data_IF_154453555331
#
_entry.id   IF_154453555331
#
_cell.length_a   1.000
_cell.length_b   1.000
_cell.length_c   1.000
_cell.angle_alpha   90.00
_cell.angle_beta   90.00
_cell.angle_gamma   90.00
#
_symmetry.space_group_name_H-M   'P 1'
#
loop_
_entity.id
_entity.type
_entity.pdbx_description
1 polymer ?
#
# COMPACT_ATOMS: atom_id res chain seq x y z
N UNK A 1 -23.40 16.32 -5.39
CA UNK A 1 -23.06 16.84 -4.26
C UNK A 1 -23.25 15.29 -3.03
N UNK A 2 -21.92 15.03 -2.63
CA UNK A 2 -21.89 14.25 -1.74
C UNK A 2 -22.70 14.30 -0.26
N UNK A 3 -22.74 13.58 0.22
CA UNK A 3 -23.93 13.41 1.73
C UNK A 3 -23.14 12.42 2.74
N UNK A 4 -22.88 12.72 3.98
CA UNK A 4 -22.57 11.44 4.92
C UNK A 4 -21.33 11.71 4.73
N UNK A 5 -20.28 13.13 4.75
CA UNK A 5 -18.98 12.86 4.96
C UNK A 5 -18.09 12.17 5.74
N UNK A 6 -19.02 12.14 7.27
CA UNK A 6 -18.02 11.33 8.15
C UNK A 6 -18.13 10.13 8.10
N UNK A 7 -16.68 8.90 8.29
CA UNK A 7 -16.32 8.38 8.34
C UNK A 7 -16.29 7.38 9.27
N UNK A 8 -16.65 8.04 10.45
CA UNK A 8 -16.66 7.40 11.92
C UNK A 8 -18.13 7.77 12.64
N UNK A 9 -18.31 8.51 12.84
CA UNK A 9 -19.36 9.31 13.50
C UNK A 9 -20.41 10.52 12.33
N UNK A 10 -21.68 10.25 12.55
CA UNK A 10 -22.72 11.10 11.91
C UNK A 10 -22.68 12.72 12.94
N UNK A 11 -22.38 13.21 13.89
CA UNK A 11 -22.14 14.30 14.51
C UNK A 11 -21.61 15.12 14.05
N UNK A 12 -20.44 14.94 12.94
CA UNK A 12 -19.83 16.06 11.91
C UNK A 12 -21.37 16.31 10.95
N UNK A 13 -21.31 14.95 10.35
CA UNK A 13 -22.57 15.87 9.30
C UNK A 13 -23.83 16.44 9.82
N UNK A 14 -24.07 16.21 10.75
CA UNK A 14 -25.15 17.10 11.53
C UNK A 14 -24.91 18.26 11.78
N UNK A 15 -23.74 18.85 12.37
CA UNK A 15 -23.25 20.44 12.87
C UNK A 15 -22.85 20.72 11.37
N UNK A 16 -22.29 20.47 9.71
CA UNK A 16 -22.53 21.05 9.13
C UNK A 16 -23.48 20.60 7.84
N UNK A 17 -24.44 20.09 8.29
CA UNK A 17 -25.44 20.26 7.76
C UNK A 17 -25.54 18.90 6.35
N UNK A 18 -24.79 18.31 5.95
CA UNK A 18 -24.33 17.26 5.33
C UNK A 18 -25.11 16.07 5.23
N UNK A 19 -25.85 16.04 6.68
CA UNK A 19 -26.72 14.48 6.76
C UNK A 19 -27.64 14.07 5.84
N UNK A 20 -27.60 12.59 5.43
CA UNK A 20 -29.07 12.52 4.70
C UNK A 20 -29.16 11.21 5.25
N UNK A 21 -30.94 11.09 5.52
CA UNK A 21 -31.26 9.74 6.01
C UNK A 21 -30.99 9.22 4.94
N UNK A 22 -30.77 7.48 5.20
CA UNK A 22 -30.53 6.64 4.27
C UNK A 22 -32.15 6.20 3.70
N UNK A 23 -32.57 6.68 2.61
CA UNK A 23 -33.82 6.08 1.75
C UNK A 23 -33.44 4.60 1.77
N UNK A 24 -34.68 3.65 2.00
CA UNK A 24 -34.88 2.56 1.98
C UNK A 24 -34.88 1.98 0.71
N UNK A 25 -35.73 2.86 -0.55
CA UNK A 25 -35.30 2.82 -1.91
C UNK A 25 -34.18 2.70 -2.58
N UNK A 26 -33.21 3.18 -2.31
CA UNK A 26 -31.43 3.21 -2.52
C UNK A 26 -30.55 2.92 -1.87
N UNK A 27 -30.05 1.37 -2.14
CA UNK A 27 -28.69 1.05 -1.45
C UNK A 27 -27.92 1.75 -1.84
N UNK A 28 -27.29 2.22 -0.98
CA UNK A 28 -26.13 3.12 -0.82
C UNK A 28 -24.65 2.55 -1.52
N UNK A 29 -24.27 3.29 -2.66
CA UNK A 29 -23.10 2.74 -2.65
C UNK A 29 -21.58 3.44 -2.37
N UNK A 30 -21.08 2.46 -1.39
CA UNK A 30 -19.95 3.12 -1.14
C UNK A 30 -18.72 3.00 -1.84
N UNK A 31 -17.95 3.99 -2.06
CA UNK A 31 -16.31 3.94 -2.71
C UNK A 31 -16.01 5.05 -2.72
N UNK A 32 -15.04 5.50 -3.00
CA UNK A 32 -13.93 6.46 -3.63
C UNK A 32 -14.45 6.31 -5.44
N UNK A 33 -14.73 7.30 -5.79
CA UNK A 33 -14.67 7.73 -7.65
C UNK A 33 -13.78 7.50 -8.24
N UNK A 34 -12.47 6.85 -7.59
CA UNK A 34 -11.28 6.25 -8.07
C UNK A 34 -10.80 5.74 -7.54
N UNK A 35 -11.24 4.23 -7.83
CA UNK A 35 -10.84 3.28 -6.72
C UNK A 35 -9.02 3.31 -7.04
N UNK A 36 -8.45 2.37 -6.17
CA UNK A 36 -7.47 1.79 -5.97
C UNK A 36 -7.08 0.57 -6.85
N UNK A 37 -6.24 0.12 -7.92
CA UNK A 37 -5.86 -0.85 -9.02
C UNK A 37 -5.22 -1.38 -8.04
N UNK A 38 -4.07 -1.92 -7.28
CA UNK A 38 -3.58 -2.25 -6.76
C UNK A 38 -3.78 -2.50 -5.28
N UNK A 39 -3.46 -3.87 -4.56
CA UNK A 39 -3.64 -3.61 -3.24
C UNK A 39 -2.39 -3.42 -2.61
N UNK A 40 -1.39 -2.30 -2.74
CA UNK A 40 -0.17 -2.01 -1.79
C UNK A 40 -0.47 -0.91 -1.45
N UNK A 41 -0.54 -0.69 -0.57
CA UNK A 41 -1.38 0.58 0.72
C UNK A 41 -0.25 1.56 0.31
N UNK A 42 0.85 1.37 0.28
CA UNK A 42 2.36 2.39 0.08
C UNK A 42 1.81 3.00 -1.14
N UNK A 43 1.38 2.51 -2.45
CA UNK A 43 1.06 3.08 -4.01
C UNK A 43 -0.57 3.70 -3.38
N UNK A 44 -1.50 3.18 -2.76
CA UNK A 44 -2.74 3.75 -2.23
C UNK A 44 -2.29 5.03 -1.72
N UNK A 45 -1.76 4.77 -0.61
CA UNK A 45 -1.35 6.35 -0.04
C UNK A 45 -0.84 7.48 -0.56
N UNK A 46 0.50 7.28 -1.61
CA UNK A 46 1.10 8.26 -2.60
C UNK A 46 0.46 8.84 -3.78
N UNK A 47 -0.51 7.67 -4.20
CA UNK A 47 -1.24 7.99 -5.55
C UNK A 47 -1.94 9.42 -5.72
N UNK A 48 -2.24 9.95 -4.74
CA UNK A 48 -3.02 11.59 -4.91
C UNK A 48 -1.37 12.54 -5.04
N UNK A 49 -0.55 12.18 -3.94
CA UNK A 49 0.38 13.33 -4.11
C UNK A 49 1.33 13.25 -5.40
N UNK A 50 1.53 11.77 -5.86
CA UNK A 50 1.82 11.44 -6.94
C UNK A 50 1.35 12.38 -8.09
N UNK A 51 0.03 12.25 -8.46
CA UNK A 51 -0.96 12.74 -9.55
C UNK A 51 -0.42 14.38 -9.22
N UNK A 52 -0.85 15.06 -8.25
CA UNK A 52 -0.53 16.22 -8.11
C UNK A 52 1.00 16.65 -8.12
N UNK A 53 1.69 16.07 -8.25
CA UNK A 53 3.19 16.27 -8.29
C UNK A 53 3.56 15.88 -10.10
N UNK A 54 2.89 14.81 -11.15
CA UNK A 54 2.43 14.92 -12.03
C UNK A 54 1.78 15.95 -12.76
N UNK A 55 1.09 16.71 -12.39
CA UNK A 55 0.10 18.15 -12.52
C UNK A 55 1.03 19.26 -12.68
N UNK A 56 1.89 19.40 -11.39
CA UNK A 56 2.59 20.17 -10.89
C UNK A 56 3.81 20.43 -12.40
N UNK A 57 4.31 19.33 -12.52
CA UNK A 57 5.25 19.02 -13.52
C UNK A 57 4.91 19.52 -15.41
N UNK A 58 3.87 19.04 -15.27
CA UNK A 58 2.98 19.02 -16.53
C UNK A 58 2.84 20.43 -17.60
N UNK A 59 1.90 20.74 -15.84
CA UNK A 59 1.97 22.58 -16.40
C UNK A 59 2.10 23.10 -16.82
N UNK A 60 2.01 23.84 -18.48
CA UNK A 60 3.18 24.80 -18.88
C UNK A 60 3.30 26.28 -17.86
N UNK A 61 2.71 26.90 -16.90
CA UNK A 61 2.28 27.87 -15.94
C UNK A 61 3.72 27.56 -15.24
N UNK A 62 4.47 28.64 -14.81
CA UNK A 62 5.18 28.17 -13.43
C UNK A 62 4.83 28.77 -12.20
N UNK A 63 3.31 29.39 -12.33
CA UNK A 63 2.80 30.11 -11.21
C UNK A 63 1.76 28.44 -10.98
N UNK A 64 1.52 27.46 -12.04
CA UNK A 64 0.09 26.67 -11.60
C UNK A 64 0.80 25.46 -10.74
N UNK A 65 2.21 25.61 -11.31
CA UNK A 65 3.25 24.34 -10.59
C UNK A 65 3.40 24.53 -9.16
N UNK A 66 3.67 25.87 -8.53
CA UNK A 66 3.36 26.67 -7.22
C UNK A 66 1.82 26.32 -6.59
N UNK A 67 0.83 27.00 -7.37
CA UNK A 67 -0.35 27.38 -6.44
C UNK A 67 -1.12 26.12 -6.00
N UNK A 68 -0.90 25.20 -7.26
CA UNK A 68 -1.47 24.04 -7.06
C UNK A 68 -1.20 23.14 -5.33
N UNK A 69 0.19 23.14 -4.68
CA UNK A 69 0.09 22.75 -3.40
C UNK A 69 -0.93 23.29 -2.49
N UNK A 70 -1.53 24.32 -2.42
CA UNK A 70 -2.20 25.31 -1.95
C UNK A 70 -3.91 25.08 -2.20
N UNK A 71 -4.03 24.70 -3.44
CA UNK A 71 -5.67 24.84 -4.28
C UNK A 71 -6.37 23.53 -3.42
N UNK A 72 -7.62 23.69 -3.81
CA UNK A 72 -8.66 22.74 -3.51
C UNK A 72 -8.64 21.66 -3.62
N UNK A 73 -9.01 20.03 -3.15
CA UNK A 73 -8.67 19.25 -3.51
C UNK A 73 -9.40 18.66 -4.94
N UNK A 74 -9.13 18.13 -6.37
CA UNK A 74 -9.34 18.90 -7.21
C UNK A 74 -9.19 19.26 -8.33
N UNK A 75 -8.67 20.10 -7.84
CA UNK A 75 -8.27 21.70 -8.51
C UNK A 75 -6.99 21.07 -9.72
N UNK A 76 -7.44 21.35 -11.05
CA UNK A 76 -5.84 21.42 -11.55
C UNK A 76 -5.66 22.02 -12.64
N UNK A 77 -4.40 22.50 -12.89
CA UNK A 77 -3.98 23.22 -14.41
C UNK A 77 -4.85 23.00 -15.53
N UNK A 78 -5.62 23.76 -16.23
CA UNK A 78 -6.27 23.89 -17.37
C UNK A 78 -6.08 22.84 -18.26
N UNK A 79 -4.25 23.78 -18.57
CA UNK A 79 -3.90 22.66 -19.73
C UNK A 79 -3.37 21.34 -19.49
N UNK A 80 -3.11 20.82 -17.97
CA UNK A 80 -3.34 19.89 -17.75
C UNK A 80 -4.25 18.47 -18.07
N UNK A 81 -5.37 19.43 -17.26
CA UNK A 81 -6.65 18.91 -17.63
C UNK A 81 -7.60 18.40 -18.70
N UNK A 82 -7.10 19.18 -19.84
CA UNK A 82 -7.49 19.02 -20.91
C UNK A 82 -6.64 18.47 -22.00
N UNK A 83 -4.79 18.05 -21.50
CA UNK A 83 -4.29 17.32 -22.48
C UNK A 83 -3.94 15.82 -21.80
N UNK A 84 -4.60 15.85 -20.39
CA UNK A 84 -4.11 14.23 -19.38
C UNK A 84 -5.52 14.80 -18.87
N UNK A 85 -6.59 14.26 -19.02
CA UNK A 85 -7.64 13.82 -18.52
C UNK A 85 -7.80 12.53 -17.46
N UNK A 86 -8.47 12.80 -15.90
CA UNK A 86 -8.58 12.09 -15.32
C UNK A 86 -9.63 11.01 -14.64
N UNK A 87 -10.03 10.22 -16.06
CA UNK A 87 -11.19 9.38 -15.98
C UNK A 87 -11.78 9.52 -14.41
N UNK A 88 -13.18 9.75 -13.92
CA UNK A 88 -13.28 9.88 -12.99
C UNK A 88 -14.96 8.71 -13.06
N UNK A 89 -15.37 8.10 -12.10
CA UNK A 89 -16.78 7.27 -12.46
C UNK A 89 -17.52 8.00 -12.05
N UNK A 90 -18.27 8.40 -13.13
CA UNK A 90 -19.63 9.21 -12.95
C UNK A 90 -20.79 8.48 -12.06
N UNK A 91 -20.90 6.96 -12.06
CA UNK A 91 -21.85 6.03 -11.74
C UNK A 91 -21.51 5.15 -10.49
N UNK A 92 -21.48 5.28 -9.64
CA UNK A 92 -21.11 4.36 -8.62
C UNK A 92 -21.22 3.27 -8.75
N UNK A 93 -22.55 2.45 -9.22
CA UNK A 93 -23.35 1.56 -9.52
C UNK A 93 -22.65 0.64 -10.13
N UNK A 94 -21.54 1.41 -11.38
CA UNK A 94 -21.05 0.49 -12.37
C UNK A 94 -19.31 -0.10 -11.42
N UNK A 95 -19.45 0.75 -10.52
CA UNK A 95 -17.68 0.08 -9.93
C UNK A 95 -17.51 -1.05 -9.77
N UNK A 96 -16.64 -1.95 -10.86
CA UNK A 96 -16.19 -2.75 -10.65
C UNK A 96 -15.15 -3.29 -9.31
N UNK A 97 -15.26 -3.29 -8.32
CA UNK A 97 -14.05 -3.52 -7.32
C UNK A 97 -12.81 -4.44 -7.87
N UNK A 98 -11.59 -3.92 -7.44
CA UNK A 98 -10.45 -4.54 -7.84
C UNK A 98 -10.07 -5.63 -7.34
N UNK A 99 -10.05 -6.47 -8.08
CA UNK A 99 -9.82 -7.96 -7.68
C UNK A 99 -8.42 -8.55 -8.80
N UNK A 100 -7.81 -9.22 -8.22
CA UNK A 100 -6.69 -9.87 -8.69
C UNK A 100 -7.39 -11.57 -8.97
N UNK A 101 -6.88 -11.98 -9.97
CA UNK A 101 -7.12 -13.74 -10.49
C UNK A 101 -6.42 -14.32 -9.77
N UNK A 102 -5.77 -14.34 -8.04
CA UNK A 102 -4.93 -14.89 -7.64
C UNK A 102 -5.29 -16.59 -7.51
N UNK A 103 -4.54 -17.47 -7.49
CA UNK A 103 -5.01 -19.11 -6.43
C UNK A 103 -5.12 -18.40 -5.20
N UNK A 104 -5.82 -19.32 -4.47
CA UNK A 104 -6.23 -19.85 -3.61
C UNK A 104 -4.56 -20.30 -2.64
N UNK A 105 -3.75 -20.56 -3.23
CA UNK A 105 -2.61 -20.84 -2.36
C UNK A 105 -1.71 -19.27 -2.16
N UNK A 106 -1.38 -18.55 -3.74
CA UNK A 106 -0.80 -17.61 -3.28
C UNK A 106 -1.87 -16.34 -2.26
N UNK A 107 -3.44 -16.76 -2.12
CA UNK A 107 -3.67 -15.77 -1.03
C UNK A 107 -3.67 -16.23 -0.05
N UNK A 108 -3.57 -17.41 0.79
CA UNK A 108 -3.22 -18.16 2.05
C UNK A 108 -1.84 -17.92 2.07
N UNK A 109 -0.62 -18.31 1.32
CA UNK A 109 0.45 -17.35 1.11
C UNK A 109 0.90 -15.84 1.68
N UNK A 110 0.15 -14.87 1.18
CA UNK A 110 0.28 -13.32 1.33
C UNK A 110 -0.35 -13.45 3.04
N UNK A 111 -1.93 -14.06 3.02
CA UNK A 111 -2.07 -14.01 4.50
C UNK A 111 -0.86 -14.37 5.77
N UNK A 112 -0.05 -15.64 5.28
CA UNK A 112 1.21 -15.80 6.34
C UNK A 112 1.47 -14.84 6.26
N UNK A 113 2.24 -14.04 5.34
CA UNK A 113 3.38 -12.55 4.85
C UNK A 113 2.18 -11.31 5.88
N UNK A 114 1.16 -11.35 6.09
CA UNK A 114 0.80 -10.60 6.43
C UNK A 114 0.57 -10.75 8.16
N UNK A 115 0.24 -11.90 8.53
CA UNK A 115 0.84 -12.59 9.60
C UNK A 115 1.95 -12.03 10.53
N UNK A 116 3.12 -13.09 9.64
CA UNK A 116 4.64 -12.56 10.35
C UNK A 116 4.56 -11.49 10.42
N UNK A 117 4.30 -10.00 9.28
CA UNK A 117 4.60 -9.02 9.46
C UNK A 117 4.14 -8.24 11.01
N UNK A 118 2.53 -8.49 10.94
CA UNK A 118 1.77 -8.47 12.09
C UNK A 118 2.69 -8.50 13.69
N UNK A 119 3.42 -10.02 13.47
CA UNK A 119 4.35 -10.66 14.61
C UNK A 119 5.44 -9.83 14.71
N UNK A 120 6.64 -9.40 13.88
CA UNK A 120 7.35 -8.92 13.37
C UNK A 120 7.04 -7.45 14.28
N UNK A 121 5.76 -6.62 13.18
CA UNK A 121 5.35 -5.19 14.11
C UNK A 121 5.80 -5.37 15.69
N UNK A 122 4.65 -6.18 16.37
CA UNK A 122 4.43 -6.67 17.65
C UNK A 122 5.43 -7.14 18.73
N UNK A 123 6.85 -7.87 18.10
CA UNK A 123 7.82 -8.37 18.17
C UNK A 123 8.62 -6.67 18.53
N UNK A 124 8.77 -5.67 17.50
CA UNK A 124 9.26 -4.50 17.65
C UNK A 124 9.18 -3.61 18.74
N UNK A 125 7.55 -4.19 18.88
CA UNK A 125 6.79 -2.80 19.80
C UNK A 125 7.45 -2.92 21.20
N UNK A 126 7.53 -4.69 21.47
CA UNK A 126 7.71 -5.15 22.68
C UNK A 126 9.16 -4.82 23.12
N UNK A 127 10.25 -4.26 22.46
CA UNK A 127 11.90 -4.45 22.13
C UNK A 127 12.10 -2.41 22.31
N UNK A 128 11.21 -1.79 21.84
CA UNK A 128 11.31 -0.38 21.52
C UNK A 128 12.42 0.25 22.67
N UNK A 129 12.47 0.04 24.00
CA UNK A 129 12.63 0.83 24.45
C UNK A 129 14.46 0.57 24.45
N UNK A 130 14.81 -0.28 23.98
CA UNK A 130 16.19 -1.17 23.97
C UNK A 130 16.69 -0.57 22.67
N UNK A 131 16.07 0.34 21.65
CA UNK A 131 16.06 0.09 20.08
C UNK A 131 16.56 1.77 20.01
N UNK A 132 17.85 1.75 19.30
CA UNK A 132 18.29 3.35 18.95
C UNK A 132 17.25 3.62 17.72
N UNK A 133 16.95 5.42 18.00
CA UNK A 133 16.15 5.96 16.92
C UNK A 133 16.59 5.41 15.58
N UNK A 134 18.12 5.29 15.02
CA UNK A 134 18.55 4.88 13.56
C UNK A 134 17.64 3.36 13.76
N UNK A 135 17.69 2.22 14.51
CA UNK A 135 17.18 0.97 14.74
C UNK A 135 15.93 0.81 14.02
N UNK A 136 15.27 1.92 15.09
CA UNK A 136 13.60 1.87 14.60
C UNK A 136 13.30 2.59 13.22
N UNK A 137 14.08 3.21 12.51
CA UNK A 137 13.63 3.89 11.21
C UNK A 137 13.90 2.67 10.21
N UNK A 138 15.06 2.30 10.30
CA UNK A 138 15.47 0.75 9.91
C UNK A 138 14.68 -0.23 9.90
N UNK A 139 13.89 -0.83 10.68
CA UNK A 139 12.59 -1.91 11.20
C UNK A 139 11.94 -1.03 10.19
N UNK A 140 11.08 -0.31 10.84
CA UNK A 140 10.53 0.52 10.05
C UNK A 140 10.41 0.46 8.65
N UNK A 141 11.22 0.63 8.04
CA UNK A 141 11.62 0.00 6.47
C UNK A 141 11.55 -1.13 6.04
N UNK A 142 12.06 -1.61 6.90
CA UNK A 142 11.87 -3.36 6.60
C UNK A 142 10.48 -3.89 6.64
N UNK A 143 9.45 -3.26 7.95
CA UNK A 143 7.91 -3.49 7.33
C UNK A 143 7.66 -3.19 6.44
N UNK A 144 7.85 -1.89 5.90
CA UNK A 144 7.61 -1.03 4.87
C UNK A 144 7.88 -2.08 3.41
N UNK A 145 8.94 -2.27 3.13
CA UNK A 145 9.24 -3.32 2.67
C UNK A 145 8.84 -4.73 2.33
N UNK A 146 8.48 -5.40 3.02
CA UNK A 146 7.76 -6.47 3.38
C UNK A 146 6.23 -6.26 3.25
N UNK A 147 5.44 -4.79 3.61
CA UNK A 147 4.49 -5.00 3.06
C UNK A 147 4.36 -5.21 1.23
N UNK A 148 5.14 -3.88 1.05
CA UNK A 148 5.80 -3.69 -0.74
C UNK A 148 5.57 -5.29 -1.50
N UNK A 149 6.72 -6.22 -0.59
CA UNK A 149 6.83 -7.05 -1.58
C UNK A 149 5.78 -8.16 -1.86
N UNK A 150 4.66 -8.65 -0.69
CA UNK A 150 3.60 -8.99 -0.93
C UNK A 150 2.60 -8.62 -1.66
N UNK A 151 2.18 -7.33 -1.63
CA UNK A 151 1.51 -6.65 -2.45
C UNK A 151 1.34 -6.43 -3.36
N UNK A 152 2.84 -6.62 -3.80
CA UNK A 152 2.98 -6.65 -5.82
C UNK A 152 3.16 -7.46 -5.88
N UNK A 153 3.74 -8.81 -5.13
CA UNK A 153 3.37 -10.10 -5.50
C UNK A 153 1.74 -10.78 -5.95
N UNK A 154 0.73 -10.07 -4.89
CA UNK A 154 -0.57 -10.16 -4.89
C UNK A 154 -0.62 -9.38 -6.14
N UNK A 155 -0.53 -8.50 -6.86
CA UNK A 155 -0.67 -7.67 -7.73
C UNK A 155 0.10 -7.95 -9.45
N UNK A 156 0.83 -9.61 -8.98
CA UNK A 156 1.11 -9.73 -10.00
C UNK A 156 2.36 -9.14 -10.97
N UNK A 157 2.96 -8.28 -9.90
CA UNK A 157 4.25 -7.63 -10.72
C UNK A 157 5.70 -8.08 -10.35
N UNK A 158 6.22 -8.31 -11.43
CA UNK A 158 7.59 -8.41 -11.55
C UNK A 158 8.72 -8.17 -10.44
N UNK A 159 8.16 -6.85 -10.34
CA UNK A 159 9.04 -5.75 -9.11
C UNK A 159 9.08 -6.58 -7.49
N UNK A 160 7.61 -7.76 -7.37
CA UNK A 160 8.14 -7.99 -5.97
C UNK A 160 9.51 -8.74 -5.97
N UNK A 161 10.01 -9.72 -6.96
CA UNK A 161 11.31 -9.97 -6.93
C UNK A 161 12.19 -9.38 -6.50
N UNK A 162 12.61 -8.39 -7.37
CA UNK A 162 13.27 -7.16 -6.74
C UNK A 162 13.17 -7.24 -5.13
N UNK A 163 12.26 -6.74 -5.05
CA UNK A 163 11.87 -6.05 -3.35
C UNK A 163 11.95 -7.30 -2.10
N UNK A 164 11.27 -8.49 -2.86
CA UNK A 164 11.52 -9.55 -2.13
C UNK A 164 13.46 -9.70 -2.03
N UNK A 165 14.26 -9.93 -2.53
CA UNK A 165 15.25 -10.25 -2.72
C UNK A 165 16.18 -8.55 -2.09
N UNK A 166 15.77 -7.25 -1.74
CA UNK A 166 15.96 -6.17 -1.24
C UNK A 166 15.68 -6.89 0.58
N UNK A 167 14.63 -7.12 0.72
CA UNK A 167 13.74 -7.49 1.88
C UNK A 167 14.77 -9.03 2.37
N UNK A 168 14.89 -9.70 1.39
CA UNK A 168 15.99 -10.94 2.24
C UNK A 168 17.08 -10.42 2.65
N UNK A 169 18.06 -9.41 1.77
CA UNK A 169 19.29 -8.77 2.11
C UNK A 169 19.61 -8.21 3.21
N UNK A 170 18.21 -7.12 2.90
CA UNK A 170 18.53 -6.15 4.58
C UNK A 170 17.83 -7.03 5.62
N UNK A 171 16.97 -7.35 5.32
CA UNK A 171 16.68 -8.83 7.04
C UNK A 171 17.33 -9.23 7.41
N UNK A 172 18.37 -9.94 6.65
CA UNK A 172 19.38 -10.66 7.34
C UNK A 172 20.32 -9.66 8.27
N UNK A 173 20.74 -8.67 7.01
CA UNK A 173 21.81 -7.48 8.00
C UNK A 173 21.05 -7.00 8.68
N UNK A 174 20.13 -6.54 9.30
CA UNK A 174 19.64 -5.82 9.83
C UNK A 174 19.61 -6.82 11.15
N UNK A 175 18.87 -7.52 11.29
CA UNK A 175 18.64 -8.58 12.48
C UNK A 175 19.87 -9.17 12.76
N UNK A 176 21.04 -9.60 12.25
CA UNK A 176 22.49 -10.13 12.53
C UNK A 176 22.66 -8.78 13.01
N UNK A 177 22.81 -7.72 12.89
CA UNK A 177 23.73 -6.05 13.49
C UNK A 177 22.79 -6.24 14.40
N UNK A 178 21.92 -5.77 14.45
CA UNK A 178 20.77 -5.61 15.63
C UNK A 178 21.17 -6.26 16.95
N UNK A 179 21.04 -7.63 16.55
CA UNK A 179 21.22 -8.91 17.56
C UNK A 179 22.77 -9.08 17.87
N UNK A 180 23.57 -8.41 17.15
CA UNK A 180 25.07 -8.67 17.92
C UNK A 180 25.03 -7.66 18.47
N UNK A 181 24.92 -6.26 18.70
CA UNK A 181 24.66 -5.16 19.47
C UNK A 181 24.01 -4.98 20.56
N UNK A 182 22.75 -5.61 20.84
CA UNK A 182 22.09 -5.28 22.14
C UNK A 182 20.91 -6.73 22.26
N UNK A 183 21.77 -8.21 21.72
CA UNK A 183 20.85 -9.55 21.88
C UNK A 183 19.32 -9.06 21.89
N UNK A 184 18.74 -8.87 20.55
CA UNK A 184 17.50 -8.09 20.37
C UNK A 184 16.60 -8.77 20.66
N UNK A 185 16.58 -10.51 20.24
CA UNK A 185 15.88 -11.64 20.46
C UNK A 185 16.90 -12.95 20.73
N UNK A 186 16.75 -13.72 21.55
CA UNK A 186 17.13 -15.14 21.50
C UNK A 186 17.92 -15.56 19.96
N UNK A 187 18.77 -16.32 19.95
CA UNK A 187 19.45 -17.09 18.71
C UNK A 187 18.25 -18.62 18.01
N UNK A 188 17.77 -18.60 19.02
CA UNK A 188 16.66 -19.61 18.38
C UNK A 188 15.53 -18.98 17.52
N UNK A 189 15.07 -17.64 17.89
CA UNK A 189 13.63 -16.96 17.86
C UNK A 189 14.41 -15.96 16.29
N UNK A 190 16.23 -15.87 16.40
CA UNK A 190 16.73 -15.18 15.07
C UNK A 190 16.61 -16.40 13.84
N UNK A 191 17.18 -17.51 14.12
CA UNK A 191 16.93 -18.55 13.08
C UNK A 191 15.81 -18.75 12.53
N UNK A 192 14.77 -18.92 13.50
CA UNK A 192 13.54 -18.41 13.09
C UNK A 192 12.52 -17.66 11.62
N UNK A 193 12.88 -16.16 12.32
CA UNK A 193 13.70 -15.28 11.34
C UNK A 193 14.00 -15.45 10.04
N UNK A 194 15.10 -15.85 10.04
CA UNK A 194 16.15 -16.63 8.29
C UNK A 194 15.79 -17.49 8.16
N UNK A 195 15.53 -18.48 8.83
CA UNK A 195 14.32 -19.62 7.75
C UNK A 195 12.92 -19.32 7.30
N UNK A 196 12.37 -18.12 7.41
CA UNK A 196 11.48 -17.62 6.97
C UNK A 196 11.45 -16.53 6.23
N UNK A 197 12.67 -15.64 6.39
CA UNK A 197 13.42 -14.75 4.94
C UNK A 197 13.86 -15.60 4.25
N UNK A 198 14.20 -16.91 4.14
CA UNK A 198 14.95 -17.99 2.99
C UNK A 198 13.23 -18.63 2.29
N UNK A 199 12.26 -18.96 3.33
CA UNK A 199 11.39 -19.30 2.69
C UNK A 199 10.54 -18.53 1.74
N UNK A 200 10.51 -17.14 2.34
CA UNK A 200 9.96 -16.14 1.75
C UNK A 200 10.51 -16.09 0.31
N UNK A 201 11.48 -15.43 0.36
CA UNK A 201 12.39 -15.45 -0.97
C UNK A 201 12.04 -16.85 -2.17
N UNK A 202 12.57 -18.07 -1.62
CA UNK A 202 11.91 -19.28 -2.67
C UNK A 202 10.38 -19.15 -3.19
N UNK A 203 9.65 -18.70 -2.21
CA UNK A 203 7.81 -18.81 -1.91
C UNK A 203 7.77 -17.95 -3.22
N UNK A 204 8.71 -16.73 -3.21
CA UNK A 204 8.20 -15.38 -4.20
C UNK A 204 8.76 -15.64 -5.74
N UNK A 205 10.27 -16.77 -5.58
CA UNK A 205 10.35 -17.60 -6.71
C UNK A 205 9.37 -18.53 -7.51
N UNK A 206 9.04 -19.21 -6.69
CA UNK A 206 8.13 -20.30 -7.06
C UNK A 206 6.90 -19.06 -7.84
N UNK A 207 6.12 -18.14 -7.06
CA UNK A 207 5.02 -17.76 -7.61
C UNK A 207 4.99 -17.02 -8.43
N UNK A 208 6.28 -16.23 -9.02
CA UNK A 208 6.88 -15.62 -9.88
C UNK A 208 6.91 -16.48 -11.03
N UNK A 209 6.76 -17.63 -11.50
CA UNK A 209 7.14 -18.80 -12.36
C UNK A 209 6.08 -19.22 -12.57
N UNK A 210 5.44 -19.42 -11.67
CA UNK A 210 3.56 -20.35 -11.70
C UNK A 210 2.70 -19.62 -11.63
N UNK A 211 2.42 -18.05 -11.55
CA UNK A 211 1.17 -17.19 -11.78
C UNK A 211 1.75 -16.09 -12.17
N UNK A 212 3.26 -15.25 -12.12
CA UNK A 212 3.09 -14.03 -12.80
C UNK A 212 3.61 -14.10 -13.89
N UNK A 213 4.32 -14.95 -14.67
CA UNK A 213 5.17 -15.41 -15.70
C UNK A 213 4.25 -15.95 -16.81
N UNK A 214 3.13 -16.32 -16.43
CA UNK A 214 2.27 -17.19 -17.64
C UNK A 214 1.22 -16.00 -17.90
N UNK A 215 0.79 -15.52 -16.70
CA UNK A 215 -0.26 -14.21 -16.76
C UNK A 215 0.46 -13.01 -17.90
N UNK A 216 1.54 -12.81 -18.06
CA UNK A 216 2.12 -11.65 -18.86
C UNK A 216 2.27 -12.05 -20.58
N UNK A 217 1.69 -13.20 -20.56
CA UNK A 217 2.34 -13.99 -21.50
C UNK A 217 0.48 -14.00 -22.67
N UNK A 218 0.22 -14.65 -22.04
CA UNK A 218 -1.49 -13.71 -22.48
C UNK A 218 -2.40 -12.72 -22.15
N UNK A 219 -1.34 -11.70 -21.68
CA UNK A 219 -1.99 -10.37 -21.54
C UNK A 219 -1.81 -9.55 -22.64
#
# INVERSE_FOLDING_TARGET
MDKNYSQIFIVWDKLFGTFQPEEKSIKPVYGILRPATTWNPVVINFKHIWQIFKDAYRSNSYWDKLRIWFMPTGWRPVDVAEKFPVMTIENPFLLKKYSSENSNFLLGWSYLQLFVTSALMFLIFLKLAFLTQTMIFLLAGLLILHVMAYTFLLDGKKIALILEGLKFVFGIALFFTINERIEFIPNFSLNLIFSYLFISLGMTIYFFWTEIKPRQIYS
#
